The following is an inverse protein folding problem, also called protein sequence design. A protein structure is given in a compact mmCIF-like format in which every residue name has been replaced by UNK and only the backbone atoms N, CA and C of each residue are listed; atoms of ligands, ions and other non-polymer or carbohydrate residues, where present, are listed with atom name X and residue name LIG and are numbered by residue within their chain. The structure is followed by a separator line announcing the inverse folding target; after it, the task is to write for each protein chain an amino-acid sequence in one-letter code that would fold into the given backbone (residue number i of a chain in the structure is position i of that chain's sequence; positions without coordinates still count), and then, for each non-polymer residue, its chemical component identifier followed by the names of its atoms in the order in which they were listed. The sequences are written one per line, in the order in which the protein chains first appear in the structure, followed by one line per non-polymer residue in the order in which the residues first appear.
data_IF_199980948636
#
_entry.id   IF_199980948636
#
_cell.length_a   1.000
_cell.length_b   1.000
_cell.length_c   1.000
_cell.angle_alpha   90.00
_cell.angle_beta   90.00
_cell.angle_gamma   90.00
#
_symmetry.space_group_name_H-M   'P 1'
#
loop_
_entity.id
_entity.type
_entity.pdbx_description
1 polymer ?
#
# COMPACT_ATOMS: atom_id res chain seq x y z
N UNK A 1 -12.83 -24.95 -14.60
CA UNK A 1 -12.02 -23.40 -14.68
C UNK A 1 -11.29 -23.03 -13.41
N UNK A 2 -10.19 -23.68 -12.62
CA UNK A 2 -9.57 -23.41 -11.56
C UNK A 2 -8.35 -22.68 -11.91
N UNK A 3 -8.05 -21.69 -11.28
CA UNK A 3 -6.76 -20.70 -12.15
C UNK A 3 -5.47 -21.52 -11.77
N UNK A 4 -4.47 -21.32 -12.75
CA UNK A 4 -2.91 -21.66 -12.82
C UNK A 4 -2.44 -21.06 -11.16
N UNK A 5 -2.16 -22.48 -10.56
CA UNK A 5 -0.43 -22.02 -9.66
C UNK A 5 0.04 -21.50 -10.49
N UNK A 6 0.84 -20.48 -9.88
CA UNK A 6 1.62 -19.38 -9.79
C UNK A 6 2.89 -20.39 -9.69
N UNK A 7 3.73 -20.83 -10.75
CA UNK A 7 4.96 -21.74 -10.52
C UNK A 7 5.74 -20.53 -10.30
N UNK A 8 6.68 -20.86 -8.91
CA UNK A 8 7.99 -20.76 -9.35
C UNK A 8 9.33 -19.59 -9.75
N UNK A 9 8.95 -18.19 -8.61
CA UNK A 9 9.97 -17.42 -8.30
C UNK A 9 10.95 -17.42 -9.41
N UNK A 10 11.53 -17.02 -10.33
CA UNK A 10 12.61 -16.90 -11.40
C UNK A 10 13.72 -15.45 -11.47
N UNK A 11 14.19 -15.13 -10.21
CA UNK A 11 15.39 -14.10 -9.56
C UNK A 11 15.69 -13.46 -10.81
N UNK A 12 16.02 -11.69 -10.99
CA UNK A 12 16.84 -11.37 -11.58
C UNK A 12 17.89 -11.67 -11.50
N UNK A 13 19.26 -12.21 -12.72
CA UNK A 13 20.34 -12.96 -12.51
C UNK A 13 21.22 -11.31 -12.91
N UNK A 14 22.56 -11.38 -11.92
CA UNK A 14 23.38 -10.35 -11.84
C UNK A 14 24.88 -10.88 -11.96
N UNK A 15 25.70 -11.03 -13.01
CA UNK A 15 26.88 -11.66 -12.57
C UNK A 15 28.04 -10.47 -12.33
N UNK A 16 28.93 -10.28 -11.06
CA UNK A 16 29.93 -9.19 -10.59
C UNK A 16 30.59 -10.38 -9.51
N UNK A 17 31.93 -9.71 -9.26
CA UNK A 17 33.01 -9.82 -8.73
C UNK A 17 32.57 -9.30 -7.15
N UNK A 18 31.24 -8.29 -6.92
CA UNK A 18 30.92 -7.79 -5.67
C UNK A 18 29.36 -8.33 -5.39
N UNK A 19 28.91 -9.46 -5.92
CA UNK A 19 27.37 -9.16 -6.28
C UNK A 19 26.67 -9.45 -4.90
N UNK A 20 27.09 -9.34 -3.71
CA UNK A 20 26.39 -8.90 -3.00
C UNK A 20 25.87 -7.72 -2.25
N UNK A 21 26.33 -6.34 -2.59
CA UNK A 21 25.73 -5.03 -2.64
C UNK A 21 24.73 -4.83 -3.71
N UNK A 22 25.39 -5.54 -4.99
CA UNK A 22 24.32 -5.40 -6.05
C UNK A 22 22.70 -6.43 -5.88
N UNK A 23 23.13 -7.34 -5.29
CA UNK A 23 21.82 -8.20 -5.06
C UNK A 23 20.82 -7.64 -3.89
N UNK A 24 21.67 -7.10 -2.91
CA UNK A 24 20.89 -6.63 -1.96
C UNK A 24 19.92 -5.09 -2.37
N UNK A 25 20.66 -4.27 -3.52
CA UNK A 25 20.05 -3.54 -4.33
C UNK A 25 18.85 -3.90 -4.93
N UNK A 26 19.09 -4.87 -5.30
CA UNK A 26 17.89 -5.65 -5.85
C UNK A 26 17.06 -6.15 -5.52
N UNK A 27 17.14 -6.67 -3.98
CA UNK A 27 16.34 -7.24 -3.17
C UNK A 27 15.54 -5.98 -2.79
N UNK A 28 15.98 -4.74 -2.72
CA UNK A 28 15.57 -3.59 -2.09
C UNK A 28 14.74 -3.17 -3.39
N UNK A 29 14.51 -3.54 -4.38
CA UNK A 29 13.98 -2.81 -5.26
C UNK A 29 12.15 -3.49 -5.30
N UNK A 30 11.83 -4.31 -4.47
CA UNK A 30 10.48 -4.50 -4.27
C UNK A 30 10.26 -3.88 -3.21
N UNK A 31 10.63 -3.17 -2.68
CA UNK A 31 9.97 -1.89 -1.33
C UNK A 31 9.60 -0.92 -2.40
N UNK A 32 8.51 -0.63 -3.64
CA UNK A 32 8.48 0.63 -4.45
C UNK A 32 8.78 0.66 -5.47
N UNK A 33 7.90 0.52 -6.28
CA UNK A 33 8.17 0.39 -8.03
C UNK A 33 9.21 1.68 -8.26
N UNK A 34 9.05 2.63 -7.85
CA UNK A 34 9.68 4.09 -8.39
C UNK A 34 11.51 4.16 -7.53
N UNK A 35 11.28 3.72 -6.24
CA UNK A 35 12.09 4.10 -5.25
C UNK A 35 13.80 2.91 -5.51
N UNK A 36 13.12 1.45 -5.99
CA UNK A 36 13.94 0.42 -6.53
C UNK A 36 14.56 0.90 -7.52
N UNK A 37 14.50 1.23 -8.58
CA UNK A 37 14.75 2.18 -10.04
C UNK A 37 15.36 3.42 -10.09
N UNK A 38 15.49 3.91 -9.23
CA UNK A 38 15.95 5.26 -8.62
C UNK A 38 17.36 5.18 -8.30
N UNK A 39 17.46 3.89 -6.88
CA UNK A 39 18.39 3.56 -6.62
C UNK A 39 19.59 2.30 -7.22
N UNK A 40 18.85 1.63 -8.47
CA UNK A 40 19.01 1.11 -9.46
C UNK A 40 20.06 2.10 -10.26
N UNK A 41 19.30 3.22 -10.78
CA UNK A 41 20.21 3.96 -11.66
C UNK A 41 21.58 4.50 -11.17
N UNK A 42 21.38 5.22 -9.44
CA UNK A 42 22.52 5.56 -9.33
C UNK A 42 23.62 4.45 -9.14
N UNK A 43 23.50 3.08 -8.72
CA UNK A 43 24.06 2.23 -8.32
C UNK A 43 24.91 1.63 -10.07
N UNK A 44 23.78 1.97 -10.86
CA UNK A 44 25.06 1.35 -12.18
C UNK A 44 25.94 2.84 -13.21
N UNK A 45 24.76 4.03 -12.13
CA UNK A 45 25.82 4.99 -12.69
C UNK A 45 27.34 5.74 -12.27
N UNK A 46 27.63 4.64 -11.52
CA UNK A 46 28.86 5.01 -10.36
C UNK A 46 30.17 3.99 -10.92
N UNK A 47 31.05 4.74 -11.46
CA UNK A 47 31.93 4.19 -12.34
C UNK A 47 32.96 2.54 -11.78
N UNK A 48 32.57 2.44 -10.84
CA UNK A 48 33.08 1.20 -10.11
C UNK A 48 32.28 0.30 -10.49
N UNK A 49 31.59 -0.16 -11.03
CA UNK A 49 30.54 -1.77 -11.25
C UNK A 49 31.03 -2.79 -12.17
N UNK A 50 31.42 -3.77 -11.64
CA UNK A 50 32.34 -5.11 -12.41
C UNK A 50 30.98 -5.58 -13.04
N UNK A 51 29.94 -4.71 -13.31
CA UNK A 51 28.79 -5.45 -13.83
C UNK A 51 28.79 -6.15 -15.43
N UNK A 52 29.07 -6.88 -15.55
CA UNK A 52 28.94 -7.07 -17.22
C UNK A 52 27.56 -7.30 -17.98
N UNK A 53 26.69 -8.33 -17.24
CA UNK A 53 25.37 -8.56 -17.77
C UNK A 53 24.56 -7.83 -16.35
N UNK A 54 23.42 -7.43 -16.93
CA UNK A 54 22.09 -6.95 -16.17
C UNK A 54 20.97 -7.65 -16.86
N UNK A 55 20.44 -8.79 -15.81
CA UNK A 55 18.82 -9.66 -16.51
C UNK A 55 17.90 -9.12 -15.26
N UNK A 56 16.61 -8.46 -15.97
CA UNK A 56 16.06 -8.31 -15.33
C UNK A 56 14.87 -8.43 -16.23
N UNK A 57 13.70 -9.50 -15.19
CA UNK A 57 12.61 -10.18 -16.11
C UNK A 57 11.70 -10.33 -15.49
N UNK A 58 10.32 -10.64 -16.25
CA UNK A 58 9.21 -11.19 -15.64
C UNK A 58 8.30 -10.14 -14.99
N UNK A 59 7.81 -9.24 -15.81
CA UNK A 59 6.83 -8.00 -15.20
C UNK A 59 7.60 -7.00 -14.48
N UNK A 60 9.19 -7.10 -14.28
CA UNK A 60 9.90 -6.45 -13.45
C UNK A 60 10.34 -4.90 -13.49
N UNK A 61 10.09 -4.21 -14.92
CA UNK A 61 10.36 -3.77 -15.68
C UNK A 61 9.10 -2.60 -15.85
N UNK A 62 8.74 -1.73 -15.65
CA UNK A 62 7.46 -0.65 -15.94
C UNK A 62 8.16 -0.12 -17.24
N UNK A 63 7.62 1.45 -17.95
CA UNK A 63 8.12 2.42 -18.88
C UNK A 63 9.14 2.99 -18.14
N UNK A 64 8.77 3.61 -17.01
CA UNK A 64 9.34 4.38 -16.04
C UNK A 64 11.25 3.70 -15.87
N UNK A 65 10.47 2.28 -15.28
CA UNK A 65 11.88 1.51 -15.16
C UNK A 65 12.65 1.42 -15.78
N UNK A 66 12.08 0.96 -17.34
CA UNK A 66 13.25 1.40 -18.88
C UNK A 66 13.28 2.59 -19.54
N UNK A 67 13.24 3.70 -18.55
CA UNK A 67 13.49 4.36 -18.73
C UNK A 67 14.82 5.10 -17.54
N UNK A 68 14.44 4.62 -16.52
CA UNK A 68 15.63 4.67 -15.40
C UNK A 68 17.28 4.04 -15.56
N UNK A 69 16.63 2.75 -16.14
CA UNK A 69 17.80 2.11 -16.88
C UNK A 69 18.27 2.51 -18.20
N UNK A 70 17.84 3.30 -19.26
CA UNK A 70 18.29 3.95 -20.46
C UNK A 70 19.57 5.30 -19.46
N UNK A 71 18.35 6.17 -18.71
CA UNK A 71 19.33 6.81 -17.75
C UNK A 71 20.89 6.55 -17.18
N UNK A 72 20.70 5.55 -16.57
CA UNK A 72 21.69 4.70 -16.15
C UNK A 72 22.98 4.30 -16.98
N UNK A 73 22.39 3.53 -18.22
CA UNK A 73 23.47 3.27 -19.25
C UNK A 73 23.80 4.05 -20.01
N UNK A 74 23.63 5.42 -20.15
CA UNK A 74 24.50 6.91 -20.70
C UNK A 74 25.64 6.89 -19.88
N UNK A 75 25.58 6.31 -18.67
CA UNK A 75 27.45 6.58 -18.04
C UNK A 75 27.67 5.59 -17.36
N UNK A 76 26.90 4.69 -17.82
CA UNK A 76 27.54 3.24 -17.18
C UNK A 76 28.05 2.36 -18.57
N UNK A 77 29.67 1.91 -18.84
CA UNK A 77 30.16 1.37 -19.81
C UNK A 77 30.68 0.00 -19.46
N UNK A 78 29.99 -0.69 -18.63
CA UNK A 78 30.53 -1.81 -18.10
C UNK A 78 29.78 -3.12 -18.65
N UNK A 79 28.16 -2.72 -18.49
CA UNK A 79 27.29 -3.39 -19.39
C UNK A 79 27.61 -3.88 -20.59
N UNK A 80 27.46 -4.91 -20.80
CA UNK A 80 27.74 -5.43 -22.18
C UNK A 80 26.23 -6.42 -22.61
N UNK A 81 26.09 -7.28 -21.96
CA UNK A 81 25.28 -8.13 -21.96
C UNK A 81 23.38 -7.07 -20.88
N UNK A 82 22.31 -7.25 -21.92
CA UNK A 82 21.22 -6.40 -21.00
C UNK A 82 20.18 -7.33 -21.82
N UNK A 83 19.00 -8.04 -20.60
CA UNK A 83 18.31 -9.23 -20.29
C UNK A 83 17.08 -8.07 -20.20
N UNK A 84 15.88 -7.76 -20.90
CA UNK A 84 14.81 -7.34 -19.91
C UNK A 84 13.62 -8.16 -20.73
N UNK A 85 13.74 -9.58 -20.90
CA UNK A 85 12.60 -10.19 -21.17
C UNK A 85 11.14 -10.47 -20.85
N UNK A 86 10.49 -10.45 -21.35
CA UNK A 86 8.90 -10.52 -20.70
C UNK A 86 8.57 -9.15 -19.56
N UNK A 87 8.90 -8.44 -20.01
CA UNK A 87 8.69 -7.12 -19.17
C UNK A 87 7.63 -5.97 -19.30
N UNK A 88 6.78 -6.10 -20.40
CA UNK A 88 5.86 -5.08 -21.24
C UNK A 88 5.91 -3.68 -21.15
N UNK A 89 7.41 -3.51 -21.53
CA UNK A 89 8.00 -2.31 -21.56
C UNK A 89 7.54 -1.47 -23.22
N UNK A 90 7.13 -1.82 -23.78
CA UNK A 90 6.11 -1.60 -25.13
C UNK A 90 6.95 -0.37 -25.59
N UNK A 91 6.65 0.30 -26.75
CA UNK A 91 7.40 0.87 -27.74
C UNK A 91 8.05 2.20 -26.96
N UNK A 92 7.50 2.77 -25.95
CA UNK A 92 7.65 3.91 -25.36
C UNK A 92 9.07 3.51 -24.29
N UNK A 93 9.35 2.49 -23.99
CA UNK A 93 10.41 2.13 -23.12
C UNK A 93 11.40 1.41 -23.94
N UNK A 94 11.42 0.68 -24.85
CA UNK A 94 12.65 1.10 -26.06
C UNK A 94 12.50 2.14 -26.33
N UNK A 95 12.06 2.88 -26.98
CA UNK A 95 12.59 4.35 -27.18
C UNK A 95 13.74 4.98 -26.27
N UNK A 96 13.04 4.32 -25.14
CA UNK A 96 14.11 5.47 -24.00
C UNK A 96 15.37 4.77 -23.91
N UNK A 97 15.53 3.47 -24.12
CA UNK A 97 16.72 2.30 -24.41
C UNK A 97 17.33 2.95 -25.42
N UNK A 98 16.76 3.22 -26.83
CA UNK A 98 17.66 3.21 -27.95
C UNK A 98 18.42 4.52 -27.90
N UNK A 99 17.43 5.53 -27.26
CA UNK A 99 18.12 7.06 -26.77
C UNK A 99 19.63 6.76 -25.91
N UNK A 100 19.63 6.42 -25.26
CA UNK A 100 20.67 5.66 -24.64
C UNK A 100 21.80 5.01 -24.86
N UNK A 101 21.50 4.20 -25.92
CA UNK A 101 22.39 2.95 -26.95
C UNK A 101 23.04 4.21 -28.03
N UNK A 102 22.44 5.20 -28.30
CA UNK A 102 23.48 6.09 -29.11
C UNK A 102 24.47 6.92 -28.20
N UNK A 103 24.89 7.25 -27.02
CA UNK A 103 25.99 7.40 -26.60
C UNK A 103 26.25 5.88 -25.69
N UNK A 104 25.77 5.38 -25.42
CA UNK A 104 26.63 3.64 -24.97
C UNK A 104 27.52 3.23 -25.88
N UNK A 105 28.12 2.81 -25.86
CA UNK A 105 29.03 1.82 -26.96
C UNK A 105 29.47 0.18 -26.03
N UNK A 106 28.85 0.19 -24.52
CA UNK A 106 29.41 -1.36 -24.21
C UNK A 106 28.60 -2.16 -25.02
N UNK A 107 27.43 -1.67 -24.56
CA UNK A 107 25.77 -2.72 -24.67
C UNK A 107 26.33 -3.71 -25.91
N UNK A 108 26.29 -5.32 -26.24
CA UNK A 108 27.08 -6.43 -27.18
C UNK A 108 25.56 -7.18 -27.58
N UNK A 109 24.58 -7.64 -26.75
CA UNK A 109 24.02 -8.10 -26.61
C UNK A 109 22.36 -7.25 -25.88
N UNK A 110 21.57 -7.21 -26.03
CA UNK A 110 20.02 -7.15 -26.08
C UNK A 110 18.90 -7.76 -26.53
N UNK A 111 18.35 -8.03 -25.50
CA UNK A 111 17.24 -9.24 -25.29
C UNK A 111 16.01 -8.29 -24.93
N UNK A 112 15.38 -8.57 -25.60
CA UNK A 112 14.06 -8.33 -25.57
C UNK A 112 12.48 -8.66 -25.84
N UNK A 113 12.93 -9.86 -25.99
CA UNK A 113 11.85 -10.98 -25.78
C UNK A 113 10.50 -10.32 -25.27
N UNK A 114 8.90 -10.67 -25.82
CA UNK A 114 8.22 -10.65 -25.01
C UNK A 114 7.70 -9.21 -24.37
N UNK A 115 8.00 -8.47 -25.16
CA UNK A 115 7.63 -6.53 -24.52
C UNK A 115 6.73 -5.99 -24.66
N UNK A 116 5.57 -6.67 -26.10
CA UNK A 116 4.59 -5.85 -26.33
C UNK A 116 4.90 -4.56 -27.43
N UNK A 117 6.59 -4.88 -28.15
CA UNK A 117 7.12 -3.91 -28.80
C UNK A 117 6.04 -4.35 -30.64
N UNK A 118 5.98 -3.17 -31.17
CA UNK A 118 5.38 -3.24 -32.49
C UNK A 118 6.38 -3.05 -33.22
N UNK A 119 5.72 -3.05 -34.33
CA UNK A 119 6.46 -2.46 -35.81
C UNK A 119 7.39 -1.56 -35.63
N UNK A 120 6.95 -0.27 -35.05
CA UNK A 120 7.72 1.25 -34.51
C UNK A 120 8.57 1.09 -33.79
N UNK A 121 8.40 0.47 -32.50
CA UNK A 121 9.22 0.09 -31.51
C UNK A 121 10.84 -0.57 -32.23
N UNK A 122 10.29 -1.76 -33.25
CA UNK A 122 11.42 -2.52 -34.27
C UNK A 122 12.41 -1.75 -34.92
N UNK A 123 11.80 -0.55 -35.32
CA UNK A 123 12.15 0.36 -36.42
C UNK A 123 13.39 1.19 -35.59
N UNK A 124 12.93 1.68 -34.52
CA UNK A 124 13.81 2.69 -33.54
C UNK A 124 15.18 1.30 -33.17
N UNK A 125 15.17 0.45 -32.93
CA UNK A 125 16.02 -0.83 -32.83
C UNK A 125 16.69 -0.80 -34.13
N UNK A 126 16.18 -1.40 -35.29
CA UNK A 126 16.80 -1.11 -36.65
C UNK A 126 17.34 -0.02 -36.84
N UNK A 127 17.35 1.08 -36.52
CA UNK A 127 18.20 2.73 -36.71
C UNK A 127 19.21 2.68 -35.83
N UNK A 128 19.29 2.07 -34.71
CA UNK A 128 20.16 2.40 -33.91
C UNK A 128 21.43 1.37 -33.85
N UNK A 129 20.84 -0.49 -34.63
CA UNK A 129 21.81 -1.11 -34.66
C UNK A 129 22.59 -0.42 -36.24
N UNK A 130 22.27 0.50 -36.92
CA UNK A 130 23.31 0.68 -38.06
C UNK A 130 23.77 2.41 -37.29
N UNK A 131 23.09 2.66 -36.65
CA UNK A 131 24.24 4.02 -35.98
C UNK A 131 25.47 3.44 -34.91
N UNK A 132 25.32 2.42 -33.68
CA UNK A 132 25.80 1.50 -32.81
C UNK A 132 26.52 0.67 -33.42
N UNK A 133 27.77 0.45 -33.58
CA UNK A 133 28.37 -0.87 -34.09
C UNK A 133 29.07 -1.67 -32.82
N UNK A 134 28.51 -1.54 -31.62
CA UNK A 134 28.96 -2.19 -30.84
C UNK A 134 27.94 -3.14 -30.71
N UNK A 135 26.66 -3.19 -31.14
CA UNK A 135 25.26 -3.91 -30.72
C UNK A 135 25.73 -5.38 -32.42
N UNK A 136 25.48 -6.67 -31.49
CA UNK A 136 26.04 -7.65 -31.77
C UNK A 136 24.82 -8.80 -32.23
N UNK A 137 23.89 -8.77 -31.16
CA UNK A 137 22.29 -8.87 -31.16
C UNK A 137 21.70 -8.73 -30.41
N UNK A 138 19.94 -8.76 -31.15
CA UNK A 138 19.11 -8.12 -30.52
C UNK A 138 18.37 -9.31 -30.65
N UNK A 139 17.39 -9.53 -29.72
CA UNK A 139 16.65 -10.70 -29.51
C UNK A 139 14.77 -9.77 -29.16
N UNK A 140 14.30 -9.78 -30.61
CA UNK A 140 12.82 -9.62 -30.57
C UNK A 140 11.72 -10.48 -30.69
N UNK A 141 11.95 -11.64 -29.90
CA UNK A 141 11.19 -12.72 -29.98
C UNK A 141 9.86 -12.61 -29.28
N UNK A 142 8.86 -13.08 -30.33
CA UNK A 142 7.66 -13.09 -29.14
C UNK A 142 7.25 -11.54 -28.82
N UNK A 143 7.17 -10.89 -29.70
CA UNK A 143 6.43 -8.97 -29.51
C UNK A 143 5.82 -8.98 -30.70
N UNK A 144 4.99 -8.35 -31.12
CA UNK A 144 4.15 -7.74 -32.14
C UNK A 144 4.80 -7.26 -33.34
N UNK A 145 5.93 -7.33 -33.80
CA UNK A 145 6.56 -7.00 -34.99
C UNK A 145 6.28 -8.03 -36.02
N UNK A 146 5.49 -7.51 -37.31
CA UNK A 146 4.75 -8.09 -38.61
C UNK A 146 5.65 -7.56 -39.56
N UNK A 147 6.09 -6.91 -39.70
CA UNK A 147 7.37 -6.45 -40.31
C UNK A 147 8.32 -7.07 -40.52
N UNK A 148 8.74 -8.38 -41.34
CA UNK A 148 9.75 -9.44 -41.61
C UNK A 148 11.06 -8.48 -41.99
N UNK A 149 10.78 -6.99 -42.46
CA UNK A 149 12.28 -6.74 -42.98
C UNK A 149 12.93 -6.15 -42.35
N UNK A 150 12.39 -5.41 -40.92
CA UNK A 150 12.97 -4.92 -40.00
C UNK A 150 13.45 -5.71 -39.35
N UNK A 151 13.29 -6.97 -39.05
CA UNK A 151 14.02 -7.82 -38.49
C UNK A 151 15.37 -8.24 -39.22
N UNK A 152 14.79 -8.94 -40.31
CA UNK A 152 16.24 -9.49 -41.55
C UNK A 152 16.94 -8.03 -41.34
N UNK A 153 16.31 -6.64 -41.14
CA UNK A 153 17.45 -5.69 -41.44
C UNK A 153 18.42 -5.46 -40.14
N UNK A 154 17.69 -5.88 -38.81
CA UNK A 154 18.29 -5.82 -37.34
C UNK A 154 19.89 -7.02 -37.41
N UNK A 155 18.53 -8.42 -38.19
CA UNK A 155 19.40 -9.50 -37.76
C UNK A 155 21.54 -9.64 -38.89
N UNK A 156 20.80 -8.94 -39.93
CA UNK A 156 21.78 -8.43 -40.89
C UNK A 156 23.14 -7.90 -40.82
N UNK A 157 22.57 -6.58 -40.19
CA UNK A 157 23.13 -5.43 -39.43
C UNK A 157 24.05 -6.41 -38.40
N UNK A 158 23.43 -6.77 -37.45
CA UNK A 158 24.20 -7.05 -36.14
C UNK A 158 25.46 -8.66 -36.49
N UNK A 159 24.90 -9.11 -37.41
CA UNK A 159 26.12 -10.12 -38.15
C UNK A 159 27.15 -9.52 -38.97
N UNK A 160 26.99 -8.06 -39.59
CA UNK A 160 28.00 -7.25 -40.24
C UNK A 160 28.96 -6.95 -39.06
N UNK A 161 28.62 -6.19 -37.92
CA UNK A 161 29.00 -6.16 -36.59
C UNK A 161 29.81 -6.87 -35.96
N UNK A 162 29.48 -8.01 -35.70
CA UNK A 162 30.07 -9.09 -35.24
C UNK A 162 31.10 -9.93 -35.94
N UNK A 163 31.06 -9.16 -37.52
CA UNK A 163 32.30 -10.16 -38.57
C UNK A 163 33.02 -9.03 -38.48
N UNK A 164 32.99 -7.73 -38.31
CA UNK A 164 33.44 -6.54 -38.81
C UNK A 164 34.53 -5.71 -37.21
N UNK A 165 34.19 -6.21 -36.03
CA UNK A 165 34.63 -5.95 -34.69
C UNK A 165 36.23 -6.68 -34.80
N UNK A 166 37.27 -5.78 -34.68
CA UNK A 166 38.62 -6.23 -34.72
C UNK A 166 38.64 -7.12 -32.88
N UNK A 167 37.69 -6.37 -32.43
CA UNK A 167 38.13 -7.11 -30.85
C UNK A 167 37.57 -9.09 -31.18
N UNK A 168 36.73 -9.52 -31.91
CA UNK A 168 36.34 -10.82 -32.41
C UNK A 168 37.87 -11.15 -33.35
N UNK A 169 38.82 -10.95 -34.01
CA UNK A 169 39.73 -11.89 -34.45
C UNK A 169 41.01 -12.03 -33.61
N UNK A 170 40.46 -12.06 -32.19
CA UNK A 170 41.84 -12.97 -31.32
C UNK A 170 41.51 -13.85 -30.94
N UNK A 171 39.81 -14.03 -30.55
CA UNK A 171 39.35 -15.19 -30.39
C UNK A 171 38.93 -16.32 -30.81
N UNK A 172 39.12 -16.24 -32.64
CA UNK A 172 38.71 -17.10 -33.57
C UNK A 172 39.90 -18.60 -33.93
N UNK A 173 41.05 -17.88 -33.10
CA UNK A 173 42.28 -18.69 -33.36
C UNK A 173 41.83 -20.21 -32.79
N UNK A 174 42.00 -21.26 -33.37
CA UNK A 174 42.00 -22.74 -32.97
C UNK A 174 41.85 -23.62 -31.94
N UNK A 175 42.54 -22.87 -31.12
CA UNK A 175 42.14 -23.21 -29.62
C UNK A 175 40.90 -22.88 -29.06
N UNK A 176 40.53 -21.65 -29.39
CA UNK A 176 39.04 -21.67 -28.96
C UNK A 176 38.06 -22.83 -29.46
N UNK A 177 37.93 -23.84 -30.69
CA UNK A 177 36.58 -25.08 -30.54
C UNK A 177 37.29 -25.88 -29.77
N UNK A 178 38.12 -26.20 -28.84
CA UNK A 178 38.85 -27.22 -28.17
C UNK A 178 37.90 -26.65 -26.66
N UNK A 179 38.02 -24.80 -26.77
CA UNK A 179 37.36 -24.54 -25.26
C UNK A 179 36.24 -24.49 -25.80
N UNK A 180 35.54 -24.05 -26.56
CA UNK A 180 34.11 -24.33 -27.01
C UNK A 180 33.33 -25.42 -26.78
N UNK A 181 33.86 -26.75 -26.51
CA UNK A 181 33.29 -27.91 -25.56
C UNK A 181 33.71 -27.78 -24.30
N UNK A 182 34.56 -26.71 -23.84
CA UNK A 182 35.01 -26.68 -22.50
C UNK A 182 33.92 -25.35 -21.75
N UNK A 183 33.32 -24.36 -22.75
CA UNK A 183 32.59 -23.11 -22.80
C UNK A 183 31.11 -23.75 -22.34
N UNK A 184 30.87 -25.22 -23.24
CA UNK A 184 29.62 -25.65 -22.85
C UNK A 184 29.54 -27.09 -21.61
N UNK A 185 30.70 -27.04 -20.89
CA UNK A 185 30.97 -27.92 -20.00
C UNK A 185 30.84 -27.19 -18.74
N UNK A 186 29.82 -26.54 -18.29
CA UNK A 186 29.32 -25.93 -16.84
C UNK A 186 30.74 -26.50 -16.57
N UNK A 187 31.70 -25.77 -15.88
CA UNK A 187 32.48 -26.74 -14.28
C UNK A 187 31.24 -27.16 -13.46
N UNK A 188 31.84 -28.59 -13.19
CA UNK A 188 30.34 -28.97 -12.29
C UNK A 188 30.74 -28.34 -10.97
N UNK A 189 32.11 -27.73 -10.49
CA UNK A 189 32.93 -27.12 -9.27
C UNK A 189 32.08 -26.12 -9.17
N UNK A 190 31.94 -25.48 -10.37
CA UNK A 190 31.22 -23.47 -10.28
C UNK A 190 29.44 -23.95 -10.08
N UNK A 191 29.46 -24.88 -10.54
CA UNK A 191 27.98 -25.17 -10.48
C UNK A 191 27.54 -25.67 -9.12
N UNK A 192 28.24 -26.53 -8.65
CA UNK A 192 28.22 -26.74 -6.98
C UNK A 192 28.60 -25.72 -6.06
N UNK A 193 29.45 -24.76 -6.82
CA UNK A 193 29.62 -23.29 -5.55
C UNK A 193 28.25 -22.81 -5.54
N UNK A 194 27.73 -22.67 -6.82
CA UNK A 194 26.84 -21.71 -6.78
C UNK A 194 25.70 -22.10 -6.34
N UNK A 195 25.34 -23.44 -6.21
CA UNK A 195 24.22 -24.58 -5.98
C UNK A 195 24.53 -23.97 -3.65
N UNK A 196 26.11 -24.20 -3.37
CA UNK A 196 26.27 -24.11 -1.70
C UNK A 196 25.94 -22.15 -1.40
N UNK A 197 26.41 -21.53 -2.29
CA UNK A 197 26.00 -20.01 -2.39
C UNK A 197 24.73 -19.73 -2.16
N UNK A 198 23.65 -20.60 -2.76
CA UNK A 198 22.04 -20.51 -2.80
C UNK A 198 21.46 -20.69 -1.37
N UNK A 199 22.46 -22.65 -1.38
CA UNK A 199 21.51 -23.07 -0.52
C UNK A 199 21.99 -21.90 0.74
N UNK A 200 22.87 -21.69 1.31
CA UNK A 200 23.17 -20.75 2.39
C UNK A 200 22.54 -19.12 2.81
N UNK A 201 21.51 -19.00 1.08
CA UNK A 201 21.02 -17.75 0.94
C UNK A 201 19.50 -18.03 0.89
N UNK A 202 19.26 -19.17 0.96
CA UNK A 202 18.08 -20.24 0.86
C UNK A 202 18.13 -20.02 2.69
N UNK A 203 18.50 -20.39 3.58
CA UNK A 203 19.00 -21.13 5.13
C UNK A 203 18.65 -19.42 5.50
N UNK A 204 19.42 -18.48 5.24
CA UNK A 204 19.47 -17.10 5.71
C UNK A 204 18.27 -16.65 5.37
N UNK A 205 17.05 -16.56 4.10
CA UNK A 205 16.09 -16.61 3.78
C UNK A 205 15.15 -16.95 4.74
N UNK A 206 14.98 -18.37 5.06
CA UNK A 206 13.95 -19.31 5.64
C UNK A 206 14.09 -18.76 6.97
N UNK A 207 15.68 -18.61 7.67
CA UNK A 207 15.20 -17.69 9.27
C UNK A 207 14.97 -16.37 8.82
N UNK A 208 14.53 -15.34 8.48
CA UNK A 208 13.72 -14.22 8.29
C UNK A 208 12.70 -14.15 8.22
N UNK A 209 12.43 -15.08 6.97
CA UNK A 209 10.74 -15.57 7.05
C UNK A 209 9.85 -16.13 8.67
N UNK A 210 10.97 -17.21 9.44
CA UNK A 210 10.66 -17.74 10.43
C UNK A 210 10.23 -16.51 11.54
N UNK A 211 11.81 -15.43 11.16
CA UNK A 211 11.17 -14.62 12.48
C UNK A 211 10.11 -13.24 12.24
N UNK A 212 10.03 -12.99 10.55
CA UNK A 212 9.03 -12.22 9.98
C UNK A 212 7.47 -13.17 10.88
N UNK A 213 7.05 -14.47 10.43
CA UNK A 213 6.34 -15.53 10.75
C UNK A 213 5.94 -15.43 12.37
N UNK A 214 6.94 -15.77 13.26
CA UNK A 214 6.97 -15.12 14.71
C UNK A 214 6.21 -13.82 15.07
N UNK A 215 6.87 -12.85 14.20
CA UNK A 215 6.54 -11.48 14.83
C UNK A 215 5.26 -11.03 14.22
N UNK A 216 4.15 -11.74 12.78
CA UNK A 216 3.13 -11.59 12.68
C UNK A 216 1.84 -12.41 13.40
N UNK A 217 2.71 -13.66 14.18
CA UNK A 217 2.03 -14.23 14.95
C UNK A 217 1.57 -13.41 16.17
N UNK A 218 2.88 -13.19 16.61
CA UNK A 218 2.62 -11.72 17.44
C UNK A 218 1.62 -10.43 17.77
N UNK A 219 2.18 -9.95 16.42
CA UNK A 219 1.18 -8.47 16.37
C UNK A 219 0.05 -9.11 16.31
N UNK A 220 -0.51 -10.22 15.74
CA UNK A 220 -1.62 -11.21 15.36
C UNK A 220 -2.77 -11.12 16.71
N UNK A 221 -1.82 -11.56 18.16
CA UNK A 221 -2.24 -11.72 19.20
C UNK A 221 -2.38 -10.65 19.97
N UNK A 222 -1.80 -9.50 20.29
CA UNK A 222 -1.50 -8.29 20.76
C UNK A 222 -2.67 -7.48 20.08
N UNK A 223 -3.39 -7.73 18.26
CA UNK A 223 -4.64 -7.59 17.83
C UNK A 223 -6.07 -7.92 18.24
N UNK A 224 -5.85 -9.26 18.69
CA UNK A 224 -6.72 -9.85 19.43
C UNK A 224 -7.42 -9.76 20.80
N UNK A 225 -5.82 -9.43 21.55
CA UNK A 225 -5.93 -8.79 22.91
C UNK A 225 -6.98 -7.37 22.83
N UNK A 226 -6.44 -6.44 21.66
CA UNK A 226 -7.07 -5.13 21.83
C UNK A 226 -8.61 -5.55 21.18
N UNK A 227 -8.71 -6.27 20.75
CA UNK A 227 -10.07 -6.57 20.42
C UNK A 227 -11.19 -6.87 21.39
N UNK A 228 -10.53 -7.81 22.25
CA UNK A 228 -11.13 -8.54 23.77
C UNK A 228 -11.55 -7.27 24.21
N UNK A 229 -10.63 -6.45 24.51
CA UNK A 229 -10.70 -5.17 25.36
C UNK A 229 -12.21 -4.13 24.99
N UNK A 230 -11.73 -3.94 23.44
CA UNK A 230 -12.77 -3.02 22.84
C UNK A 230 -14.35 -3.61 23.18
N UNK A 231 -14.25 -5.11 22.87
CA UNK A 231 -15.73 -5.72 23.01
C UNK A 231 -16.04 -5.41 24.46
N UNK A 232 -15.43 -5.65 25.51
CA UNK A 232 -15.37 -5.50 26.85
C UNK A 232 -16.05 -4.39 27.26
N UNK A 233 -15.40 -2.92 26.87
CA UNK A 233 -15.95 -1.51 26.73
C UNK A 233 -16.71 -1.40 26.13
N UNK A 234 -17.46 -1.23 25.08
CA UNK A 234 -18.62 -2.06 24.05
C UNK A 234 -19.62 -2.28 25.47
N UNK A 235 -19.70 -3.65 25.83
CA UNK A 235 -20.84 -4.03 26.88
C UNK A 235 -20.72 -3.38 27.97
N UNK A 236 -19.71 -2.76 28.73
CA UNK A 236 -20.26 -2.22 29.62
C UNK A 236 -20.47 -0.80 29.43
N UNK A 237 -20.26 0.08 28.12
CA UNK A 237 -21.17 1.36 27.70
C UNK A 237 -22.62 1.04 27.37
N UNK A 238 -23.21 -0.39 27.00
CA UNK A 238 -24.17 -0.75 26.72
C UNK A 238 -25.30 -0.67 27.92
N UNK A 239 -24.66 -1.41 29.19
CA UNK A 239 -25.19 -1.60 30.41
C UNK A 239 -25.32 -0.16 30.95
N UNK A 240 -24.31 0.64 30.78
CA UNK A 240 -24.56 2.21 31.56
C UNK A 240 -25.51 2.81 30.86
N UNK A 241 -26.09 2.59 29.42
CA UNK A 241 -26.96 3.46 28.19
C UNK A 241 -28.19 2.43 29.17
N UNK A 242 -28.34 1.62 28.97
CA UNK A 242 -29.86 1.00 29.94
C UNK A 242 -30.22 1.67 31.28
N UNK A 243 -29.46 1.85 31.91
CA UNK A 243 -29.51 2.62 33.20
C UNK A 243 -29.38 3.98 33.07
N UNK A 244 -29.03 4.19 32.02
CA UNK A 244 -29.81 6.10 31.67
C UNK A 244 -31.19 5.97 31.35
N UNK A 245 -31.26 5.17 30.45
CA UNK A 245 -32.44 5.02 29.78
C UNK A 245 -33.86 4.90 31.16
N UNK A 246 -33.11 4.30 32.11
CA UNK A 246 -34.26 3.77 33.58
C UNK A 246 -34.20 5.06 34.15
N UNK A 247 -33.30 5.70 34.37
CA UNK A 247 -33.36 7.11 35.23
C UNK A 247 -34.13 7.74 34.62
N UNK A 248 -33.94 8.18 33.03
CA UNK A 248 -35.03 9.35 31.96
C UNK A 248 -36.44 8.92 32.45
N UNK A 249 -36.36 7.76 32.47
CA UNK A 249 -37.88 7.18 32.47
C UNK A 249 -38.33 7.35 34.32
N UNK A 250 -37.39 7.29 35.08
CA UNK A 250 -38.01 7.53 36.29
C UNK A 250 -38.34 9.26 36.56
N UNK A 251 -37.26 10.22 35.97
CA UNK A 251 -37.12 11.45 36.06
C UNK A 251 -38.76 12.13 35.52
N UNK A 252 -39.44 11.13 34.72
CA UNK A 252 -40.80 11.57 33.80
C UNK A 252 -41.93 11.10 34.51
N UNK A 253 -41.57 10.66 35.22
CA UNK A 253 -42.94 9.67 36.33
C UNK A 253 -43.16 10.79 37.23
N UNK A 254 -41.50 11.13 38.26
CA UNK A 254 -41.51 12.40 38.92
C UNK A 254 -41.70 13.83 39.12
N UNK A 255 -41.61 13.82 37.15
CA UNK A 255 -42.22 15.35 36.70
C UNK A 255 -43.54 15.19 36.61
N UNK A 256 -44.25 13.90 36.06
CA UNK A 256 -45.74 13.92 36.18
C UNK A 256 -46.18 14.15 37.60
N UNK A 257 -45.48 13.48 38.75
CA UNK A 257 -46.33 13.27 39.87
C UNK A 257 -45.99 14.87 40.82
N UNK A 258 -44.86 15.44 40.30
CA UNK A 258 -44.51 17.24 41.04
C UNK A 258 -45.60 17.89 40.17
N UNK A 259 -46.27 17.64 39.17
CA UNK A 259 -46.97 18.56 38.12
C UNK A 259 -48.03 18.30 39.13
N UNK A 260 -48.71 17.08 39.70
CA UNK A 260 -49.42 16.72 39.87
C UNK A 260 -50.30 17.14 41.21
N UNK A 261 -48.94 17.35 42.41
CA UNK A 261 -48.75 18.00 43.53
C UNK A 261 -48.81 18.97 43.30
N UNK A 262 -48.21 19.90 42.70
CA UNK A 262 -48.54 21.40 42.56
C UNK A 262 -50.11 21.75 41.76
N UNK A 263 -50.90 21.21 41.41
CA UNK A 263 -52.10 21.31 41.13
C UNK A 263 -53.11 20.56 42.18
N UNK A 264 -52.73 19.71 42.73
CA UNK A 264 -53.39 19.79 44.06
C UNK A 264 -53.51 21.02 45.67
N UNK A 265 -52.10 21.34 45.23
CA UNK A 265 -51.41 22.47 46.37
C UNK A 265 -52.20 23.37 45.74
N UNK A 266 -52.53 24.33 44.47
CA UNK A 266 -53.01 25.44 43.87
C UNK A 266 -54.81 24.76 44.46
N UNK A 267 -55.40 24.28 44.05
CA UNK A 267 -56.82 23.56 44.43
C UNK A 267 -56.90 23.87 46.36
N UNK A 268 -56.33 23.49 46.68
CA UNK A 268 -56.38 23.51 48.38
C UNK A 268 -55.66 24.93 48.50
N UNK A 269 -55.26 25.78 47.83
CA UNK A 269 -55.08 27.13 48.31
C UNK A 269 -56.51 27.83 48.25
N UNK A 270 -56.90 27.62 47.22
CA UNK A 270 -58.08 28.25 47.22
C UNK A 270 -58.88 27.85 47.99
N UNK A 271 -59.18 26.55 48.35
CA UNK A 271 -60.45 26.23 48.78
C UNK A 271 -60.17 26.57 50.73
N UNK A 272 -58.89 26.80 50.75
CA UNK A 272 -58.39 27.51 52.27
C UNK A 272 -58.99 29.06 52.03
N UNK A 273 -58.49 29.69 50.88
CA UNK A 273 -59.49 31.10 50.63
C UNK A 273 -60.31 31.29 51.26
N UNK A 274 -61.25 30.08 49.92
CA UNK A 274 -63.09 29.94 50.10
C UNK A 274 -63.31 30.34 51.78
N UNK A 275 -63.06 28.78 52.57
CA UNK A 275 -63.17 28.74 53.85
C UNK A 275 -62.80 30.06 54.49
N UNK A 276 -61.68 30.52 54.65
CA UNK A 276 -61.35 31.93 55.18
C UNK A 276 -62.62 32.53 55.46
N UNK A 277 -62.69 33.33 53.92
CA UNK A 277 -63.80 34.13 53.54
C UNK A 277 -64.90 33.55 54.43
N UNK A 278 -65.88 32.14 53.93
CA UNK A 278 -66.81 31.88 55.11
C UNK A 278 -66.64 32.35 56.36
N UNK A 279 -65.79 31.70 57.36
CA UNK A 279 -65.67 31.62 58.53
C UNK A 279 -65.83 33.47 58.63
N UNK A 280 -65.13 34.45 57.85
CA UNK A 280 -64.75 35.46 58.66
C UNK A 280 -66.28 36.30 58.72
N UNK A 281 -67.33 35.85 57.28
CA UNK A 281 -68.50 36.43 57.48
C UNK A 281 -69.45 36.01 58.14
N UNK A 282 -69.16 34.76 58.52
CA UNK A 282 -70.05 33.91 59.97
C UNK A 282 -69.72 34.43 61.04
N UNK A 283 -68.13 34.73 61.33
CA UNK A 283 -68.07 35.56 62.47
C UNK A 283 -68.40 37.16 62.58
N UNK A 284 -68.41 37.71 61.52
CA UNK A 284 -69.01 38.95 61.49
C UNK A 284 -69.76 38.76 61.63
N UNK A 285 -71.51 37.97 61.32
CA UNK A 285 -72.56 37.75 61.62
C UNK A 285 -72.73 37.82 63.17
N UNK A 286 -72.20 36.55 63.91
CA UNK A 286 -71.71 36.39 64.72
C UNK A 286 -71.78 37.53 66.04
N UNK A 287 -71.19 38.33 65.61
CA UNK A 287 -70.71 40.00 66.59
C UNK A 287 -71.50 40.85 66.12
N UNK A 288 -72.51 40.67 65.21
CA UNK A 288 -73.91 41.64 64.76
C UNK A 288 -74.92 41.27 65.66
N UNK A 289 -74.97 39.22 66.00
CA UNK A 289 -75.85 39.24 66.44
C UNK A 289 -75.49 39.62 67.97
N UNK A 290 -74.53 39.47 68.68
CA UNK A 290 -73.83 39.67 70.09
C UNK A 290 -74.52 41.26 69.93
N UNK A 291 -74.32 42.45 69.55
CA UNK A 291 -74.34 43.78 69.86
C UNK A 291 -75.93 44.08 69.84
N UNK A 292 -76.40 43.14 68.65
CA UNK A 292 -77.82 43.55 68.73
C UNK A 292 -79.06 42.69 70.10
N UNK A 293 -78.25 41.58 70.56
CA UNK A 293 -78.87 41.36 71.99
C UNK A 293 -78.07 42.28 72.90
N UNK A 294 -76.90 42.86 72.75
CA UNK A 294 -76.57 43.86 73.66
C UNK A 294 -77.66 44.71 73.79
N UNK A 295 -77.98 45.57 73.34
CA UNK A 295 -78.64 46.79 72.57
C UNK A 295 -79.92 46.45 73.05
N UNK A 296 -80.82 45.36 72.82
CA UNK A 296 -82.00 44.52 73.47
C UNK A 296 -82.28 44.26 74.94
N UNK A 297 -81.16 43.85 75.61
CA UNK A 297 -80.98 43.89 77.11
C UNK A 297 -80.94 45.38 77.34
N UNK A 298 -80.25 46.03 77.21
CA UNK A 298 -79.98 47.76 77.26
C UNK A 298 -81.47 47.99 77.35
N UNK A 299 -82.25 47.89 75.93
CA UNK A 299 -83.45 48.72 75.96
C UNK A 299 -84.68 47.34 77.03
N UNK A 300 -84.31 46.62 77.31
CA UNK A 300 -84.76 45.77 78.11
C UNK A 300 -84.99 46.50 79.94
N UNK A 301 -83.62 46.67 80.20
CA UNK A 301 -83.45 47.32 81.03
C UNK A 301 -83.99 48.30 81.46
N UNK A 302 -83.64 49.68 80.95
CA UNK A 302 -84.46 50.77 80.75
C UNK A 302 -85.95 50.92 80.47
N UNK A 303 -86.45 49.50 80.14
CA UNK A 303 -88.08 49.77 80.33
C UNK A 303 -88.94 49.11 81.32
N UNK A 304 -87.47 48.54 82.53
CA UNK A 304 -88.31 47.89 83.76
C UNK A 304 -87.32 48.63 84.76
N UNK A 305 -86.79 49.50 84.66
CA UNK A 305 -86.36 50.39 85.42
C UNK A 305 -86.91 51.94 85.77
N UNK A 306 -88.06 51.62 85.26
CA UNK A 306 -89.25 53.12 85.28
C UNK A 306 -90.61 53.04 86.22
#
# INVERSE_FOLDING_TARGET
MEPFRRSSFLYPFLSCKNASTLKRSVDNLFISLSLGFTRLKEHLSHSNCSLTTLGLWDGSVSVDGAQAIAEALKLNNSINHLYLDRNNIGNEGVLAIVQSLRVNRSISNLHLSRNGITDEGAKAIAEIVQENPSIFLVDLSLNDVKDLRILHQIETRCNYNRNTHPIHKIHTNKASRENELTLYTINIADVERCIDDKTDIIFSVSERINNLDHKEKALTSQLEEQRTQVLDIQSQIQILLEEVDKREKMMETISDEVVGAQREGFRLKQNKERLTREMQIQTEGLEQMKQGMRQMSDRYHNLYSQ
#
